data_IF_904435633720
#
_entry.id   IF_904435633720
#
_cell.length_a   1.000
_cell.length_b   1.000
_cell.length_c   1.000
_cell.angle_alpha   90.00
_cell.angle_beta   90.00
_cell.angle_gamma   90.00
#
_symmetry.space_group_name_H-M   'P 1'
#
loop_
_entity.id
_entity.type
_entity.pdbx_description
1 polymer ?
#
# COMPACT_ATOMS: atom_id res chain seq x y z
N UNK A 1 7.60 16.32 0.04
CA UNK A 1 8.21 15.98 -0.74
C UNK A 1 7.58 16.71 -2.38
N UNK A 2 7.14 16.43 -2.38
CA UNK A 2 5.88 17.49 -3.98
C UNK A 2 5.99 19.11 -3.10
N UNK A 3 5.64 18.93 -1.87
CA UNK A 3 5.44 20.54 -1.19
C UNK A 3 7.11 21.51 -1.47
N UNK A 4 8.07 20.73 -1.45
CA UNK A 4 9.45 21.35 -1.11
C UNK A 4 9.52 22.42 -2.46
N UNK A 5 8.66 22.60 -3.28
CA UNK A 5 8.95 23.59 -4.59
C UNK A 5 8.01 24.59 -3.97
N UNK A 6 7.13 24.58 -3.61
CA UNK A 6 5.77 25.52 -3.21
C UNK A 6 6.28 26.37 -1.87
N UNK A 7 6.73 26.05 -1.26
CA UNK A 7 7.29 26.39 0.36
C UNK A 7 8.41 26.54 0.75
N UNK A 8 9.38 25.88 -0.15
CA UNK A 8 11.01 25.80 0.30
C UNK A 8 11.77 26.99 -1.31
N UNK A 9 10.99 26.36 -2.35
CA UNK A 9 11.98 27.12 -3.89
C UNK A 9 12.68 26.09 -4.41
N UNK A 10 12.98 24.71 -3.84
CA UNK A 10 13.85 24.03 -3.92
C UNK A 10 12.77 22.69 -4.69
N UNK A 11 12.60 22.53 -6.10
CA UNK A 11 11.83 22.14 -6.66
C UNK A 11 12.63 20.38 -6.61
N UNK A 12 12.48 19.59 -5.53
CA UNK A 12 12.85 18.06 -5.52
C UNK A 12 12.10 16.85 -6.41
N UNK A 13 10.96 17.47 -6.68
CA UNK A 13 9.96 16.32 -7.70
C UNK A 13 9.06 17.09 -8.59
N UNK A 14 9.39 17.00 -9.76
CA UNK A 14 8.06 17.59 -10.61
C UNK A 14 7.19 16.37 -10.97
N UNK A 15 6.04 16.48 -11.20
CA UNK A 15 5.00 15.87 -11.83
C UNK A 15 3.84 15.28 -10.08
N UNK A 16 3.40 14.20 -10.71
CA UNK A 16 2.64 13.28 -9.53
C UNK A 16 2.92 12.01 -9.41
N UNK A 17 1.89 11.76 -8.40
CA UNK A 17 2.42 10.19 -7.69
C UNK A 17 2.46 8.69 -8.54
N UNK A 18 1.82 9.38 -9.72
CA UNK A 18 1.17 8.59 -10.64
C UNK A 18 2.66 8.63 -12.22
N UNK A 19 3.22 9.61 -12.45
CA UNK A 19 4.14 10.18 -12.85
C UNK A 19 5.42 11.39 -12.52
N UNK A 20 6.19 11.02 -11.98
CA UNK A 20 7.46 11.99 -11.41
C UNK A 20 8.56 11.76 -11.42
N UNK A 21 9.07 13.23 -12.19
CA UNK A 21 10.50 12.97 -12.27
C UNK A 21 11.22 13.74 -11.38
N UNK A 22 12.13 12.34 -10.51
CA UNK A 22 12.76 12.55 -9.03
C UNK A 22 14.37 13.33 -9.79
N UNK A 23 14.46 14.60 -9.63
CA UNK A 23 15.58 14.72 -9.72
C UNK A 23 15.59 15.34 -11.13
N UNK A 24 14.94 15.44 -12.05
CA UNK A 24 14.80 15.65 -13.63
C UNK A 24 15.38 13.93 -14.44
N UNK A 25 15.77 12.94 -13.68
CA UNK A 25 16.71 12.14 -14.14
C UNK A 25 15.92 10.90 -13.90
N UNK A 26 15.02 10.34 -13.03
CA UNK A 26 14.82 9.15 -12.70
C UNK A 26 12.95 9.35 -12.74
N UNK A 27 12.05 8.69 -13.49
CA UNK A 27 10.53 8.83 -13.79
C UNK A 27 9.89 7.67 -12.57
N UNK A 28 9.85 8.09 -11.67
CA UNK A 28 8.73 7.33 -10.36
C UNK A 28 7.25 7.36 -11.71
N UNK A 29 7.40 6.36 -12.14
CA UNK A 29 6.03 5.68 -13.25
C UNK A 29 5.42 4.77 -12.40
N UNK A 30 4.24 4.99 -12.05
CA UNK A 30 3.61 3.91 -11.36
C UNK A 30 3.26 2.36 -12.49
N UNK A 31 3.79 0.87 -11.76
CA UNK A 31 4.04 0.18 -12.37
C UNK A 31 2.39 -0.53 -13.45
N UNK A 32 1.69 -0.09 -12.15
CA UNK A 32 0.71 0.10 -13.17
C UNK A 32 0.06 0.77 -13.86
N UNK A 33 0.28 1.93 -14.07
CA UNK A 33 -0.15 2.98 -15.44
C UNK A 33 0.89 2.60 -16.51
N UNK A 34 2.53 1.83 -15.96
CA UNK A 34 2.88 1.65 -17.33
C UNK A 34 2.51 0.02 -18.13
N UNK A 35 1.64 -0.59 -17.11
CA UNK A 35 0.78 -1.59 -17.53
C UNK A 35 -0.61 -1.28 -18.48
N UNK A 36 -1.16 -0.03 -17.90
CA UNK A 36 -2.15 0.06 -18.84
C UNK A 36 -1.83 0.49 -20.20
N UNK A 37 -0.48 1.78 -20.17
CA UNK A 37 0.06 2.13 -21.22
C UNK A 37 0.18 1.26 -22.58
N UNK A 38 1.04 0.05 -22.25
CA UNK A 38 1.38 -1.19 -22.71
C UNK A 38 -0.06 -1.74 -23.29
N UNK A 39 -0.98 -2.27 -22.47
CA UNK A 39 -2.26 -2.80 -22.67
C UNK A 39 -2.87 -1.97 -23.46
N UNK A 40 -3.01 -0.39 -23.69
CA UNK A 40 -3.64 0.07 -24.60
C UNK A 40 -3.26 0.70 -25.74
N UNK A 41 -1.99 0.04 -26.27
CA UNK A 41 -1.40 0.22 -27.31
C UNK A 41 -0.62 1.25 -27.96
N UNK A 42 -0.58 2.07 -26.62
CA UNK A 42 0.40 3.37 -26.69
C UNK A 42 2.16 2.91 -26.37
N UNK A 43 2.77 3.13 -26.59
CA UNK A 43 4.05 2.97 -26.47
C UNK A 43 4.93 4.53 -25.36
N UNK A 44 4.73 3.59 -24.42
CA UNK A 44 5.13 5.36 -23.52
C UNK A 44 6.44 5.65 -23.96
N UNK A 45 6.83 6.44 -23.57
CA UNK A 45 8.30 7.09 -24.07
C UNK A 45 9.05 6.07 -23.41
N UNK A 46 10.49 5.41 -23.97
CA UNK A 46 11.54 4.71 -23.41
C UNK A 46 12.11 5.12 -21.65
N UNK A 47 12.25 6.89 -21.70
CA UNK A 47 12.49 7.54 -20.34
C UNK A 47 10.81 6.44 -19.06
N UNK A 48 9.87 6.71 -19.57
CA UNK A 48 8.95 6.15 -18.22
C UNK A 48 8.63 4.46 -18.52
N UNK A 49 9.67 3.96 -19.57
CA UNK A 49 9.62 2.68 -18.98
C UNK A 49 11.04 2.18 -18.23
N UNK A 50 11.96 2.56 -18.73
CA UNK A 50 13.17 2.45 -17.98
C UNK A 50 12.92 2.60 -16.08
N UNK A 51 12.35 3.80 -16.05
CA UNK A 51 11.84 4.34 -14.79
C UNK A 51 11.12 3.03 -13.81
N UNK A 52 9.76 2.81 -14.54
CA UNK A 52 8.56 1.60 -13.95
C UNK A 52 9.54 0.46 -13.94
N UNK A 53 10.55 0.15 -14.60
CA UNK A 53 11.80 -1.58 -14.09
C UNK A 53 11.80 -0.98 -13.34
N UNK A 54 13.12 -0.06 -12.99
CA UNK A 54 13.53 0.25 -11.92
C UNK A 54 13.04 0.44 -10.74
N UNK A 55 11.80 1.09 -10.61
CA UNK A 55 10.88 1.15 -9.50
C UNK A 55 10.39 -0.27 -9.24
N UNK A 56 9.58 -1.01 -10.23
CA UNK A 56 9.23 -2.72 -10.09
C UNK A 56 10.27 -3.35 -9.61
N UNK A 57 11.18 -3.38 -10.04
CA UNK A 57 12.29 -3.90 -9.28
C UNK A 57 12.75 -3.93 -8.19
N UNK A 58 12.88 -2.51 -7.92
CA UNK A 58 13.67 -2.18 -5.82
C UNK A 58 12.34 -2.45 -5.47
N UNK A 59 11.41 -2.18 -5.74
CA UNK A 59 9.65 -2.50 -4.74
C UNK A 59 9.98 -4.10 -4.53
N UNK A 60 9.91 -4.86 -5.92
CA UNK A 60 9.69 -6.50 -5.78
C UNK A 60 10.69 -7.23 -5.04
N UNK A 61 12.02 -6.46 -4.92
CA UNK A 61 13.26 -6.89 -4.06
C UNK A 61 12.71 -6.10 -2.85
N UNK A 62 12.41 -5.24 -2.27
CA UNK A 62 12.58 -4.92 -0.74
C UNK A 62 11.69 -5.37 -0.35
N UNK A 63 10.60 -5.52 -0.54
CA UNK A 63 9.27 -5.83 0.35
C UNK A 63 7.83 -5.70 -0.13
N UNK A 64 7.01 -6.75 0.32
CA UNK A 64 5.45 -6.36 0.41
C UNK A 64 5.15 -5.13 0.29
N UNK A 65 4.32 -5.13 -0.43
CA UNK A 65 3.52 -3.45 -0.38
C UNK A 65 4.13 -2.46 0.58
N UNK A 66 5.42 -2.57 0.48
CA UNK A 66 6.06 -0.95 1.30
C UNK A 66 6.07 0.18 0.78
N UNK A 67 5.43 0.62 -0.74
CA UNK A 67 5.00 1.64 -1.07
C UNK A 67 3.52 2.32 -0.39
N UNK A 68 2.64 1.16 -0.01
CA UNK A 68 1.36 1.52 0.57
C UNK A 68 1.83 1.95 1.98
N UNK A 69 2.96 1.51 2.34
CA UNK A 69 3.19 2.28 3.85
C UNK A 69 3.72 3.06 4.05
N UNK A 70 5.00 3.26 3.34
CA UNK A 70 5.71 4.85 3.04
C UNK A 70 5.65 5.74 2.54
N UNK A 71 5.13 5.40 1.22
CA UNK A 71 5.27 6.74 0.30
C UNK A 71 3.70 6.84 -0.10
N UNK A 72 2.43 6.28 0.07
CA UNK A 72 1.13 6.23 -0.34
C UNK A 72 0.39 6.81 0.92
N UNK A 73 -0.06 8.83 0.59
CA UNK A 73 -0.47 9.71 1.48
C UNK A 73 -1.69 9.31 2.07
N UNK A 74 -2.52 8.41 1.37
CA UNK A 74 -4.15 7.72 1.83
C UNK A 74 -3.65 6.55 3.03
N UNK A 75 -2.57 6.02 3.03
CA UNK A 75 -2.65 5.35 4.16
C UNK A 75 -3.05 6.07 6.07
N UNK A 76 -2.44 7.32 6.06
CA UNK A 76 -2.75 8.46 7.72
C UNK A 76 -4.18 8.71 7.21
N UNK A 77 -4.71 8.79 6.32
CA UNK A 77 -6.18 8.74 6.49
C UNK A 77 -6.97 7.99 6.43
N UNK A 78 -7.15 6.82 5.87
CA UNK A 78 -7.51 5.39 6.42
C UNK A 78 -6.55 5.16 7.52
N UNK A 79 -5.77 5.11 8.06
CA UNK A 79 -5.31 5.00 9.60
C UNK A 79 -6.17 6.43 10.68
N UNK A 80 -6.46 7.28 10.47
CA UNK A 80 -7.18 8.68 10.99
C UNK A 80 -8.92 8.13 11.18
N UNK A 81 -9.18 7.50 9.59
CA UNK A 81 -10.67 6.70 9.64
C UNK A 81 -10.82 5.55 10.86
N UNK A 82 -9.89 4.76 11.22
CA UNK A 82 -9.74 3.82 11.53
C UNK A 82 -9.38 4.09 13.40
N UNK A 83 -8.61 5.43 13.60
CA UNK A 83 -8.68 5.41 14.85
C UNK A 83 -9.94 6.18 15.15
N UNK A 84 -10.89 7.17 14.77
CA UNK A 84 -11.94 7.90 14.73
C UNK A 84 -13.16 6.93 14.99
N UNK A 85 -13.11 5.56 14.27
CA UNK A 85 -13.85 4.58 14.10
C UNK A 85 -13.77 3.75 15.67
N UNK A 86 -12.50 3.85 16.02
CA UNK A 86 -12.47 2.78 17.27
C UNK A 86 -13.05 3.99 18.60
N UNK A 87 -12.43 5.05 18.49
CA UNK A 87 -12.99 6.02 19.43
C UNK A 87 -14.57 6.24 19.72
N UNK A 88 -15.18 6.06 18.17
CA UNK A 88 -16.57 6.27 18.48
C UNK A 88 -17.17 5.11 18.78
N UNK A 89 -16.68 3.48 18.85
CA UNK A 89 -16.88 2.31 19.00
C UNK A 89 -17.79 1.71 18.02
N UNK A 90 -17.70 2.26 17.02
CA UNK A 90 -18.50 2.02 15.20
C UNK A 90 -18.48 0.27 15.10
N UNK A 91 -19.16 -0.58 15.46
CA UNK A 91 -18.75 -2.05 15.53
C UNK A 91 -19.50 -2.64 13.64
N UNK A 92 -20.01 -1.74 13.28
CA UNK A 92 -20.46 -2.04 12.20
C UNK A 92 -19.37 -2.03 10.31
N UNK A 93 -19.22 -3.16 10.85
CA UNK A 93 -18.06 -3.82 9.93
C UNK A 93 -18.51 -4.87 8.80
N UNK A 94 -19.12 -4.27 7.57
CA UNK A 94 -19.33 -4.97 6.36
C UNK A 94 -18.28 -5.84 5.54
N UNK A 95 -18.29 -7.35 6.09
CA UNK A 95 -17.46 -8.22 5.08
C UNK A 95 -17.15 -8.40 3.85
N UNK A 96 -16.41 -7.35 2.98
CA UNK A 96 -15.83 -7.16 1.89
C UNK A 96 -15.03 -8.84 1.45
N UNK A 97 -15.32 -9.24 0.31
CA UNK A 97 -14.10 -10.15 0.37
C UNK A 97 -13.09 -9.60 -0.50
N UNK A 98 -11.63 -9.87 0.17
CA UNK A 98 -10.22 -9.20 -0.38
C UNK A 98 -10.28 -9.60 -1.90
N UNK A 99 -10.63 -10.55 -2.15
CA UNK A 99 -10.50 -11.23 -4.06
C UNK A 99 -10.85 -9.81 -4.71
N UNK A 100 -11.58 -9.22 -4.52
CA UNK A 100 -12.05 -7.80 -5.46
C UNK A 100 -11.40 -7.14 -5.63
N UNK A 101 -10.24 -6.72 -5.08
CA UNK A 101 -8.75 -5.89 -5.62
C UNK A 101 -8.31 -6.47 -6.63
N UNK A 102 -8.67 -7.77 -6.87
CA UNK A 102 -7.75 -8.34 -8.13
C UNK A 102 -8.47 -8.40 -9.24
N UNK A 103 -10.08 -8.72 -9.07
CA UNK A 103 -11.04 -8.72 -9.91
C UNK A 103 -11.03 -6.97 -10.41
N UNK A 104 -10.70 -6.15 -9.80
CA UNK A 104 -11.08 -4.66 -10.20
C UNK A 104 -9.42 -4.32 -10.95
N UNK A 105 -8.36 -5.39 -10.17
CA UNK A 105 -7.04 -4.91 -11.11
C UNK A 105 -7.29 -5.45 -12.67
N UNK A 106 -7.78 -6.43 -12.92
CA UNK A 106 -8.35 -7.40 -14.29
C UNK A 106 -9.32 -6.41 -14.91
N UNK A 107 -10.17 -5.94 -14.47
CA UNK A 107 -11.00 -5.27 -15.05
C UNK A 107 -10.71 -3.62 -15.30
N UNK A 108 -9.72 -3.23 -14.76
CA UNK A 108 -9.54 -1.86 -15.12
C UNK A 108 -8.33 -1.98 -16.32
N UNK A 109 -7.54 -3.04 -16.19
CA UNK A 109 -6.66 -3.18 -17.08
C UNK A 109 -7.70 -4.14 -18.72
N UNK A 110 -8.41 -4.86 -18.51
CA UNK A 110 -9.29 -5.11 -19.92
C UNK A 110 -10.03 -3.82 -19.91
N UNK A 111 -10.45 -2.81 -19.84
CA UNK A 111 -11.07 -1.85 -19.41
C UNK A 111 -10.07 -0.57 -20.61
N UNK A 112 -9.13 -0.70 -19.88
CA UNK A 112 -7.96 0.67 -20.28
C UNK A 112 -7.24 -0.62 -22.00
N UNK A 113 -7.59 -1.49 -21.97
CA UNK A 113 -7.17 -2.47 -23.39
C UNK A 113 -8.20 -1.99 -24.30
N UNK A 114 -9.40 -2.12 -23.34
CA UNK A 114 -10.70 -1.66 -24.79
C UNK A 114 -10.71 -0.32 -24.97
N UNK A 115 -10.55 0.40 -24.30
CA UNK A 115 -10.98 2.07 -24.35
C UNK A 115 -9.99 2.83 -24.71
N UNK A 116 -8.65 2.30 -24.72
CA UNK A 116 -7.46 3.03 -24.96
C UNK A 116 -7.19 4.19 -24.00
N UNK A 117 -8.23 4.51 -23.15
CA UNK A 117 -7.68 5.54 -22.04
C UNK A 117 -7.38 4.60 -20.19
N UNK A 118 -6.47 5.62 -19.75
CA UNK A 118 -6.15 5.59 -18.64
C UNK A 118 -6.85 5.41 -17.27
N UNK A 119 -8.14 4.38 -17.63
CA UNK A 119 -9.33 4.36 -16.63
C UNK A 119 -8.92 4.61 -14.89
N UNK A 120 -8.06 4.04 -14.54
CA UNK A 120 -6.89 4.06 -13.49
C UNK A 120 -6.92 5.73 -12.92
N UNK A 121 -6.51 6.50 -13.52
CA UNK A 121 -5.85 7.78 -13.42
C UNK A 121 -7.01 8.48 -13.02
N UNK A 122 -8.45 8.39 -13.91
CA UNK A 122 -9.81 9.26 -13.28
C UNK A 122 -10.35 8.76 -11.84
N UNK A 123 -9.44 7.51 -11.59
CA UNK A 123 -10.60 7.48 -10.55
C UNK A 123 -9.35 6.75 -9.39
N UNK A 124 -7.97 7.37 -9.60
CA UNK A 124 -6.96 7.04 -8.90
C UNK A 124 -7.10 8.11 -7.71
N UNK A 125 -7.73 7.90 -6.29
CA UNK A 125 -7.46 8.64 -5.22
C UNK A 125 -6.21 9.30 -4.49
N UNK A 126 -5.02 8.12 -5.19
CA UNK A 126 -4.08 8.62 -4.81
C UNK A 126 -2.90 9.58 -5.80
N UNK A 127 -3.22 9.89 -7.31
CA UNK A 127 -3.25 11.24 -8.00
C UNK A 127 -4.43 11.92 -7.96
N UNK A 128 -5.39 12.17 -7.73
CA UNK A 128 -6.25 13.30 -7.12
C UNK A 128 -6.00 13.74 -5.98
N UNK A 129 -5.45 12.85 -5.02
CA UNK A 129 -5.00 13.87 -3.46
C UNK A 129 -3.82 14.63 -3.87
N UNK A 130 -2.59 14.27 -4.73
CA UNK A 130 -1.75 14.93 -5.60
C UNK A 130 -2.40 16.25 -5.72
N UNK A 131 -3.19 16.47 -6.58
CA UNK A 131 -3.67 17.35 -7.65
C UNK A 131 -4.58 18.12 -6.84
N UNK A 132 -4.94 17.75 -5.83
CA UNK A 132 -5.57 18.42 -4.42
C UNK A 132 -5.07 19.24 -3.86
N UNK A 133 -3.46 18.73 -3.20
CA UNK A 133 -2.85 19.47 -2.46
C UNK A 133 -2.18 20.58 -3.18
N UNK A 134 -2.01 20.50 -4.84
CA UNK A 134 -1.35 21.12 -5.43
C UNK A 134 -1.78 22.54 -6.32
N UNK A 135 -3.23 22.19 -6.52
CA UNK A 135 -4.47 23.04 -7.00
C UNK A 135 -5.39 23.45 -6.89
N UNK A 136 -5.11 23.19 -5.07
CA UNK A 136 -5.93 23.71 -4.10
C UNK A 136 -6.79 22.50 -3.99
N UNK A 137 -7.91 22.83 -2.80
CA UNK A 137 -9.36 21.98 -2.44
C UNK A 137 -10.35 21.75 -3.19
N UNK A 138 -10.27 22.05 -4.62
CA UNK A 138 -11.36 21.76 -5.29
C UNK A 138 -11.89 20.20 -5.62
N UNK A 139 -10.87 19.49 -6.48
CA UNK A 139 -11.44 18.47 -7.51
C UNK A 139 -11.35 17.24 -7.08
N UNK A 140 -10.36 17.12 -6.10
CA UNK A 140 -10.26 15.54 -5.31
C UNK A 140 -10.76 15.25 -4.13
N UNK A 141 -11.16 16.77 -3.31
CA UNK A 141 -11.80 16.66 -1.78
C UNK A 141 -12.64 15.65 -1.69
N UNK A 142 -13.77 16.02 -2.23
CA UNK A 142 -14.84 14.87 -2.36
C UNK A 142 -14.42 13.57 -2.18
N UNK A 143 -13.63 12.88 -3.14
CA UNK A 143 -13.75 11.78 -3.40
C UNK A 143 -13.04 11.32 -2.09
N UNK A 144 -11.84 12.15 -1.99
CA UNK A 144 -11.24 11.55 -0.28
C UNK A 144 -11.93 11.37 0.81
N UNK A 145 -12.85 12.86 0.75
CA UNK A 145 -14.11 12.29 1.78
C UNK A 145 -14.85 11.33 1.60
N UNK A 146 -15.39 11.01 0.54
CA UNK A 146 -15.84 9.73 0.36
C UNK A 146 -15.47 8.61 0.57
N UNK A 147 -14.17 8.13 0.82
CA UNK A 147 -13.17 7.24 0.97
C UNK A 147 -12.76 6.84 2.66
N UNK A 148 -12.89 8.54 2.98
CA UNK A 148 -12.28 8.50 4.45
C UNK A 148 -14.04 7.96 5.32
N UNK A 149 -14.89 8.49 4.97
CA UNK A 149 -16.56 8.19 5.33
C UNK A 149 -16.72 6.81 5.03
N UNK A 150 -16.61 6.56 3.76
CA UNK A 150 -16.56 4.87 3.14
C UNK A 150 -15.99 4.04 4.53
N UNK A 151 -14.87 3.96 4.61
CA UNK A 151 -13.63 3.22 5.59
C UNK A 151 -13.93 3.71 6.77
N UNK A 152 -14.42 4.70 7.35
CA UNK A 152 -14.87 4.98 8.36
C UNK A 152 -16.10 4.40 9.25
N UNK A 153 -17.60 4.35 8.08
CA UNK A 153 -18.87 3.60 8.22
C UNK A 153 -19.07 2.45 8.08
N UNK A 154 -17.98 2.19 6.87
CA UNK A 154 -18.82 1.00 6.01
C UNK A 154 -17.59 -0.31 6.04
N UNK A 155 -16.78 -0.25 5.96
CA UNK A 155 -15.50 -1.31 6.38
C UNK A 155 -14.11 -0.87 6.88
N UNK A 156 -13.64 -1.48 7.70
CA UNK A 156 -12.07 -1.51 8.65
C UNK A 156 -11.10 -1.26 7.58
N UNK A 157 -10.34 -0.27 7.26
CA UNK A 157 -9.21 -0.37 6.02
C UNK A 157 -10.07 -1.15 4.66
N UNK A 158 -11.11 -0.88 4.58
CA UNK A 158 -12.05 -1.30 2.97
C UNK A 158 -11.25 -0.87 1.78
N UNK A 159 -10.84 0.41 1.59
CA UNK A 159 -10.46 0.93 0.47
C UNK A 159 -8.77 -0.15 0.42
N UNK A 160 -7.76 0.72 1.08
CA UNK A 160 -6.33 -0.19 1.21
C UNK A 160 -6.47 -1.51 1.09
N UNK A 161 -7.51 -2.35 1.78
CA UNK A 161 -7.49 -3.56 2.01
C UNK A 161 -8.36 -4.71 1.17
N UNK A 162 -8.71 -4.06 0.78
CA UNK A 162 -10.31 -5.08 -0.42
C UNK A 162 -10.33 -4.61 -1.71
N UNK A 163 -10.12 -3.29 -1.70
CA UNK A 163 -10.71 -2.38 -2.93
C UNK A 163 -9.27 -2.20 -4.14
N UNK A 164 -8.48 -1.50 -3.75
CA UNK A 164 -7.09 -0.73 -3.88
C UNK A 164 -6.26 -1.87 -5.18
N UNK A 165 -6.63 -1.56 -6.44
CA UNK A 165 -5.64 -2.38 -7.08
C UNK A 165 -4.65 -2.26 -7.20
N UNK A 166 -3.72 -0.78 -6.92
CA UNK A 166 -2.37 -0.68 -6.96
C UNK A 166 -1.94 -1.79 -6.15
N UNK A 167 -2.38 -1.71 -4.54
CA UNK A 167 -1.97 -2.53 -3.09
C UNK A 167 -2.48 -3.91 -4.18
N UNK A 168 -3.02 -4.41 -5.00
CA UNK A 168 -3.15 -5.76 -5.12
C UNK A 168 -1.66 -5.72 -6.25
N UNK A 169 -1.50 -4.78 -7.03
CA UNK A 169 -0.48 -5.17 -7.86
C UNK A 169 1.37 -5.65 -7.09
N UNK A 170 1.26 -4.49 -6.18
CA UNK A 170 2.61 -3.88 -5.24
C UNK A 170 2.64 -5.56 -4.28
N UNK A 171 1.47 -5.87 -4.07
CA UNK A 171 1.34 -7.20 -3.37
C UNK A 171 1.57 -8.45 -4.27
N UNK A 172 1.18 -8.51 -5.07
CA UNK A 172 2.13 -9.37 -6.10
C UNK A 172 3.39 -9.18 -6.55
N UNK A 173 3.76 -8.01 -7.07
CA UNK A 173 5.08 -7.97 -7.14
C UNK A 173 5.77 -8.14 -6.45
N UNK A 174 5.68 -7.69 -4.89
CA UNK A 174 6.47 -7.76 -3.72
C UNK A 174 6.58 -8.98 -2.75
N UNK A 175 5.83 -10.07 -3.41
CA UNK A 175 5.56 -11.28 -2.98
C UNK A 175 6.69 -11.91 -2.56
N UNK A 176 7.72 -11.98 -3.19
CA UNK A 176 9.35 -12.54 -2.98
C UNK A 176 9.93 -11.31 -2.34
N UNK A 177 9.55 -10.64 -2.02
CA UNK A 177 10.33 -9.63 -1.55
C UNK A 177 11.16 -10.16 0.11
N UNK A 178 12.67 -9.63 0.20
CA UNK A 178 13.61 -9.70 1.11
C UNK A 178 13.43 -8.97 2.56
N UNK A 179 12.28 -7.82 2.33
CA UNK A 179 12.03 -8.06 3.81
C UNK A 179 10.95 -8.29 4.43
N UNK A 180 11.04 -8.85 5.29
CA UNK A 180 9.96 -9.59 6.24
C UNK A 180 9.54 -9.20 7.57
N UNK A 181 8.43 -9.11 8.18
CA UNK A 181 8.26 -9.27 9.71
C UNK A 181 8.37 -11.00 10.30
N UNK A 182 8.62 -11.41 11.21
CA UNK A 182 9.13 -12.94 11.74
C UNK A 182 8.23 -12.53 13.23
N UNK A 183 7.72 -13.27 13.78
CA UNK A 183 7.38 -13.48 14.70
C UNK A 183 8.43 -14.79 15.86
N UNK A 184 9.73 -14.35 15.83
CA UNK A 184 11.03 -15.36 15.82
C UNK A 184 10.78 -15.29 17.28
N UNK A 185 10.02 -14.75 18.59
CA UNK A 185 10.20 -14.69 19.98
C UNK A 185 8.63 -15.47 20.61
N UNK A 186 7.90 -15.68 19.52
CA UNK A 186 6.79 -16.08 19.85
C UNK A 186 6.41 -16.90 21.44
N UNK A 187 7.17 -17.65 21.84
CA UNK A 187 7.05 -18.10 22.76
C UNK A 187 6.65 -16.96 24.34
N UNK A 188 7.40 -15.81 24.19
CA UNK A 188 7.26 -14.85 24.65
C UNK A 188 5.78 -14.21 24.89
N UNK A 189 5.01 -14.16 23.64
CA UNK A 189 3.72 -14.01 23.47
C UNK A 189 2.72 -13.60 24.68
N UNK A 190 2.56 -13.13 25.54
CA UNK A 190 1.49 -13.07 26.54
C UNK A 190 -0.41 -12.63 26.31
N UNK A 191 -0.65 -12.61 24.51
CA UNK A 191 -1.60 -12.70 23.90
C UNK A 191 -2.51 -11.07 24.45
N UNK A 192 -1.88 -10.09 24.44
CA UNK A 192 -2.40 -9.06 24.72
C UNK A 192 -3.58 -8.45 23.49
N UNK A 193 -3.24 -8.93 21.92
CA UNK A 193 -3.85 -8.54 21.19
C UNK A 193 -3.70 -7.46 20.48
N UNK A 194 -2.68 -6.37 20.94
CA UNK A 194 -2.14 -5.45 20.46
C UNK A 194 -2.02 -5.05 18.99
N UNK A 195 -0.97 -6.07 19.06
CA UNK A 195 0.02 -6.01 17.52
C UNK A 195 -1.88 -6.43 16.14
N UNK A 196 -2.50 -6.83 16.82
CA UNK A 196 -3.86 -7.24 16.31
C UNK A 196 -4.67 -5.90 15.91
N UNK A 197 -4.70 -5.15 16.77
CA UNK A 197 -5.71 -3.72 16.61
C UNK A 197 -4.73 -2.99 15.98
N UNK A 198 -3.35 -3.07 15.91
CA UNK A 198 -2.71 -1.85 15.18
C UNK A 198 -2.63 -2.15 13.24
N UNK A 199 -2.64 -2.70 13.30
CA UNK A 199 -2.68 -4.03 12.01
C UNK A 199 -3.39 -3.69 10.98
N UNK A 200 -3.34 -3.02 10.18
CA UNK A 200 -4.36 -2.78 8.90
C UNK A 200 -5.00 -4.18 8.13
N UNK A 201 -3.92 -5.46 8.32
CA UNK A 201 -4.72 -6.62 8.34
C UNK A 201 -3.99 -7.70 8.89
N UNK A 202 -5.55 -7.45 10.04
CA UNK A 202 -5.10 -8.50 11.19
C UNK A 202 -4.97 -9.98 10.78
N UNK A 203 -5.56 -10.56 9.75
CA UNK A 203 -5.18 -11.89 9.31
C UNK A 203 -4.11 -12.20 9.29
N UNK A 204 -3.15 -11.59 8.85
CA UNK A 204 -1.51 -11.91 8.05
C UNK A 204 -0.89 -12.46 9.47
N UNK A 205 -1.19 -11.70 10.88
CA UNK A 205 -0.75 -12.43 11.98
C UNK A 205 -1.55 -13.69 12.24
N UNK A 206 -2.22 -13.67 12.41
CA UNK A 206 -2.78 -15.00 13.15
C UNK A 206 -2.24 -16.62 13.09
N UNK A 207 -1.57 -16.57 11.64
CA UNK A 207 -0.70 -17.92 11.98
C UNK A 207 0.74 -18.10 12.28
N UNK A 208 1.49 -16.64 11.93
CA UNK A 208 2.82 -16.91 12.63
C UNK A 208 2.31 -16.50 14.06
N UNK A 209 1.78 -15.99 15.21
CA UNK A 209 1.99 -15.71 16.21
C UNK A 209 0.49 -16.81 17.21
N UNK A 210 -0.15 -17.54 16.65
CA UNK A 210 -0.91 -18.06 16.98
C UNK A 210 -1.06 -19.72 16.62
N UNK A 211 -0.24 -20.39 15.58
CA UNK A 211 -0.32 -21.48 15.44
C UNK A 211 1.37 -21.76 15.52
N UNK A 212 1.59 -22.55 16.23
CA UNK A 212 2.93 -23.43 16.52
C UNK A 212 3.86 -23.93 15.10
N UNK A 213 2.57 -25.02 14.22
CA UNK A 213 3.02 -25.23 13.38
C UNK A 213 3.45 -24.34 12.09
N UNK A 214 2.87 -23.00 11.98
CA UNK A 214 3.09 -22.44 10.54
C UNK A 214 4.42 -21.52 10.92
N UNK A 215 5.32 -21.28 10.12
CA UNK A 215 6.15 -20.58 9.54
C UNK A 215 6.21 -19.07 11.18
N UNK A 216 7.28 -18.81 11.31
CA UNK A 216 7.02 -17.59 12.25
C UNK A 216 7.45 -16.11 11.38
N UNK A 217 7.43 -16.85 10.31
CA UNK A 217 7.70 -15.33 9.46
C UNK A 217 6.71 -15.46 8.59
N UNK A 218 5.93 -13.59 8.55
CA UNK A 218 4.70 -13.04 8.32
C UNK A 218 4.24 -13.70 6.30
N UNK A 219 4.74 -14.87 5.57
CA UNK A 219 4.00 -14.79 4.23
C UNK A 219 3.23 -14.66 3.82
N UNK A 220 1.94 -14.22 4.23
CA UNK A 220 0.99 -13.57 3.65
C UNK A 220 1.34 -12.17 2.91
N UNK A 221 0.81 -12.45 1.44
CA UNK A 221 0.90 -10.97 0.51
C UNK A 221 0.58 -9.70 0.82
N UNK A 222 -0.83 -9.81 1.72
CA UNK A 222 -1.12 -8.82 2.16
C UNK A 222 -0.82 -7.77 3.26
N UNK A 223 -0.03 -8.08 3.92
CA UNK A 223 1.22 -7.44 4.70
C UNK A 223 1.91 -6.61 4.23
N UNK A 224 1.85 -5.21 4.51
CA UNK A 224 2.57 -3.87 3.93
C UNK A 224 4.03 -4.01 4.58
N UNK A 225 4.40 -4.46 5.22
CA UNK A 225 5.64 -4.49 5.96
C UNK A 225 5.96 -3.45 6.47
N UNK A 226 4.81 -2.77 7.21
CA UNK A 226 4.64 -1.08 7.89
C UNK A 226 5.27 -1.55 9.50
N UNK A 227 5.89 -2.18 10.15
CA UNK A 227 6.83 -2.29 11.37
C UNK A 227 5.77 -2.08 12.35
N UNK A 228 4.46 -1.30 12.67
CA UNK A 228 3.42 -1.65 13.64
C UNK A 228 3.33 -2.46 14.78
N UNK A 229 3.12 -4.01 14.31
CA UNK A 229 3.46 -4.82 15.51
C UNK A 229 4.62 -5.18 16.37
N UNK A 230 5.98 -4.43 15.63
CA UNK A 230 6.82 -4.57 16.25
C UNK A 230 7.15 -3.50 17.31
N UNK A 231 6.53 -2.17 17.05
CA UNK A 231 6.30 -0.57 17.83
C UNK A 231 5.67 -1.07 18.94
N UNK A 232 4.63 -1.82 18.68
CA UNK A 232 3.36 -1.60 20.30
C UNK A 232 3.76 -3.05 20.61
N UNK A 233 4.73 -3.95 20.48
CA UNK A 233 4.95 -5.31 21.35
C UNK A 233 5.42 -5.18 22.49
N UNK A 234 5.16 -4.88 23.74
CA UNK A 234 6.01 -5.01 24.88
C UNK A 234 7.09 -6.52 24.82
N UNK A 235 6.36 -7.45 24.28
CA UNK A 235 7.54 -8.81 24.66
C UNK A 235 8.56 -8.80 23.82
N UNK A 236 8.51 -7.92 22.65
CA UNK A 236 9.26 -8.17 21.66
C UNK A 236 9.55 -9.37 20.70
N UNK A 237 7.91 -9.51 20.72
CA UNK A 237 8.23 -11.54 20.07
C UNK A 237 8.35 -10.92 18.32
N UNK A 238 8.19 -9.22 17.47
CA UNK A 238 8.42 -9.35 16.12
C UNK A 238 9.39 -8.88 16.10
N UNK A 239 10.12 -8.88 14.72
CA UNK A 239 11.59 -8.62 14.39
C UNK A 239 11.14 -8.45 12.56
N UNK A 240 11.77 -6.84 12.38
CA UNK A 240 11.75 -7.02 10.87
C UNK A 240 13.34 -8.13 10.64
N UNK A 241 13.52 -8.98 9.67
CA UNK A 241 14.35 -9.44 9.20
C UNK A 241 14.18 -9.98 7.95
N UNK A 242 14.92 -10.39 6.79
CA UNK A 242 15.10 -10.66 5.54
C UNK A 242 14.69 -12.10 5.41
N UNK A 243 13.73 -12.36 4.07
CA UNK A 243 13.23 -13.66 3.78
C UNK A 243 14.28 -14.87 4.14
N UNK A 244 15.75 -14.81 3.84
CA UNK A 244 16.65 -15.67 4.17
C UNK A 244 17.33 -15.74 5.43
N UNK A 245 16.90 -15.18 6.43
CA UNK A 245 17.51 -15.04 7.71
C UNK A 245 16.29 -16.27 8.48
N UNK A 246 16.55 -17.25 7.93
CA UNK A 246 15.88 -18.43 8.80
C UNK A 246 16.49 -18.65 10.14
N UNK A 247 15.84 -17.52 11.90
CA UNK A 247 15.63 -17.70 12.69
C UNK A 247 17.21 -17.90 13.24
N UNK A 248 17.92 -17.94 13.30
CA UNK A 248 19.13 -17.90 14.07
C UNK A 248 19.16 -16.74 14.54
N UNK A 249 19.04 -16.85 15.86
CA UNK A 249 20.38 -16.58 17.44
C UNK A 249 20.40 -17.12 18.17
N UNK A 250 21.81 -17.52 17.78
CA UNK A 250 22.77 -18.14 19.00
C UNK A 250 22.05 -17.36 20.08
#
# INVERSE_FOLDING_TARGET
>A
MFLSGPWFGVWILHGNYSSSLLFDTVPLTDPLMTLQSLASGHLPATVALTGAVIITVLYALAGKRLFCSWVCPLNPITDLANWLRRRFDLNQSATIPRHIRYVLLVVILLGSALTGTLIWEWINPVSLMGRSLVMGFGSGALLILALFLFDLLVVEHGWCGHICPVGALYGVLGSKGVITVAATDRQKCNRCMDCFHVCPEPHVLRAPVLDEQSPVQVTSRDCMTCGRCVDVCSEDVFTITTRWSSGAKS
#
